data_IF_784392708316
#
_entry.id   IF_784392708316
#
_cell.length_a   1.000
_cell.length_b   1.000
_cell.length_c   1.000
_cell.angle_alpha   90.00
_cell.angle_beta   90.00
_cell.angle_gamma   90.00
#
_symmetry.space_group_name_H-M   'P 1'
#
loop_
_entity.id
_entity.type
_entity.pdbx_description
1 polymer ?
#
# COMPACT_ATOMS: atom_id res chain seq x y z
N UNK A 1 -8.06 22.75 33.88
CA UNK A 1 -7.89 22.45 32.48
C UNK A 1 -8.90 23.30 31.79
N UNK A 2 -8.15 23.93 30.81
CA UNK A 2 -8.49 24.77 30.46
C UNK A 2 -9.36 24.71 28.38
N UNK A 3 -10.68 25.41 28.52
CA UNK A 3 -10.95 24.50 27.53
C UNK A 3 -10.27 24.49 26.43
N UNK A 4 -9.72 25.57 26.20
CA UNK A 4 -8.65 25.89 24.97
C UNK A 4 -7.07 24.23 24.89
N UNK A 5 -7.02 23.26 25.80
CA UNK A 5 -6.34 22.30 25.74
C UNK A 5 -6.90 21.77 25.33
N UNK A 6 -8.34 20.92 26.12
CA UNK A 6 -8.81 20.35 25.33
C UNK A 6 -9.24 19.88 23.76
N UNK A 7 -9.46 21.25 23.30
CA UNK A 7 -9.42 21.20 21.84
C UNK A 7 -8.10 20.90 21.09
N UNK A 8 -7.33 21.32 21.33
CA UNK A 8 -5.89 21.14 20.94
C UNK A 8 -5.55 19.23 20.84
N UNK A 9 -6.18 18.39 22.15
CA UNK A 9 -5.53 17.69 22.83
C UNK A 9 -6.52 16.57 21.22
N UNK A 10 -7.82 17.11 21.18
CA UNK A 10 -9.12 16.62 20.69
C UNK A 10 -8.43 16.38 18.98
N UNK A 11 -8.03 17.54 18.49
CA UNK A 11 -7.47 17.51 17.12
C UNK A 11 -6.05 16.57 17.09
N UNK A 12 -5.42 16.67 17.84
CA UNK A 12 -3.73 16.06 17.72
C UNK A 12 -4.35 14.45 17.62
N UNK A 13 -5.39 14.01 18.44
CA UNK A 13 -6.05 13.00 18.44
C UNK A 13 -6.23 12.74 17.11
N UNK A 14 -7.37 13.15 16.58
CA UNK A 14 -8.36 12.86 15.09
C UNK A 14 -7.32 13.17 14.17
N UNK A 15 -6.17 14.12 14.35
CA UNK A 15 -4.61 13.75 13.07
C UNK A 15 -4.60 13.54 12.95
N UNK A 16 -3.54 12.54 14.07
CA UNK A 16 -2.86 11.18 14.27
C UNK A 16 -3.50 9.61 13.71
N UNK A 17 -5.35 9.77 14.06
CA UNK A 17 -5.46 8.62 13.68
C UNK A 17 -6.04 8.61 11.98
N UNK A 18 -6.34 9.98 11.38
CA UNK A 18 -6.43 10.19 10.30
C UNK A 18 -4.89 9.69 9.51
N UNK A 19 -3.64 10.64 9.99
CA UNK A 19 -2.49 9.60 9.46
C UNK A 19 -2.34 8.42 9.31
N UNK A 20 -2.64 7.80 10.55
CA UNK A 20 -2.04 6.45 10.36
C UNK A 20 -3.30 5.55 9.50
N UNK A 21 -4.79 5.60 9.66
CA UNK A 21 -5.19 5.22 8.76
C UNK A 21 -4.85 5.36 7.25
N UNK A 22 -4.53 6.10 7.18
CA UNK A 22 -3.97 6.91 5.62
C UNK A 22 -2.76 6.40 4.91
N UNK A 23 -1.84 6.28 5.66
CA UNK A 23 -0.47 5.16 5.89
C UNK A 23 -0.47 3.75 5.70
N UNK A 24 -1.74 3.39 6.98
CA UNK A 24 -1.74 2.08 6.48
C UNK A 24 -2.63 1.38 5.20
N UNK A 25 -3.61 2.32 4.70
CA UNK A 25 -4.47 1.78 3.49
C UNK A 25 -3.48 2.19 2.36
N UNK A 26 -2.60 2.97 2.25
CA UNK A 26 -1.49 3.51 1.06
C UNK A 26 -0.61 2.15 1.52
N UNK A 27 0.07 1.32 2.46
CA UNK A 27 0.83 0.59 3.02
C UNK A 27 -0.03 -0.79 2.49
N UNK A 28 -1.55 -1.03 3.16
CA UNK A 28 -1.64 -2.41 2.50
C UNK A 28 -2.39 -2.04 0.82
N UNK A 29 -2.42 -1.57 0.52
CA UNK A 29 -2.91 -1.33 -1.30
C UNK A 29 -1.82 -1.74 -1.81
N UNK A 30 -0.60 -1.05 -1.64
CA UNK A 30 0.82 -1.50 -2.34
C UNK A 30 1.40 -3.13 -1.68
N UNK A 31 1.20 -3.22 -0.73
CA UNK A 31 2.06 -4.87 -0.19
C UNK A 31 0.83 -5.81 -1.16
N UNK A 32 -0.82 -5.90 -1.27
CA UNK A 32 -1.72 -6.51 -1.61
C UNK A 32 -1.65 -6.66 -2.95
N UNK A 33 -0.79 -5.76 -3.73
CA UNK A 33 -0.48 -5.68 -5.03
C UNK A 33 0.65 -6.03 -5.69
N UNK A 34 1.88 -6.60 -4.36
CA UNK A 34 2.64 -7.05 -5.02
C UNK A 34 2.36 -8.66 -4.42
N UNK A 35 1.57 -8.93 -3.85
CA UNK A 35 1.61 -10.46 -2.87
C UNK A 35 0.51 -10.57 -4.52
N UNK A 36 -0.32 -11.14 -4.90
CA UNK A 36 -0.89 -10.60 -5.60
C UNK A 36 -0.21 -11.09 -7.20
N UNK A 37 0.82 -9.35 -7.84
CA UNK A 37 2.09 -9.98 -9.10
C UNK A 37 3.04 -11.16 -8.83
N UNK A 38 3.22 -10.94 -7.36
CA UNK A 38 3.82 -12.87 -6.85
C UNK A 38 3.75 -13.71 -7.16
N UNK A 39 1.87 -13.93 -6.81
CA UNK A 39 1.28 -15.14 -7.14
C UNK A 39 0.73 -15.29 -8.75
N UNK A 40 0.47 -14.61 -8.97
CA UNK A 40 0.55 -14.61 -10.72
C UNK A 40 1.68 -15.09 -11.35
N UNK A 41 2.84 -14.46 -11.01
CA UNK A 41 4.32 -14.94 -11.54
C UNK A 41 4.43 -16.67 -10.89
N UNK A 42 4.12 -16.92 -9.99
CA UNK A 42 4.45 -18.31 -9.20
C UNK A 42 3.65 -19.34 -10.28
N UNK A 43 2.23 -18.76 -10.60
CA UNK A 43 1.32 -19.79 -11.55
C UNK A 43 1.26 -19.18 -13.28
N UNK A 44 2.63 -19.04 -13.40
CA UNK A 44 3.00 -18.69 -14.68
C UNK A 44 2.57 -17.74 -15.38
N UNK A 45 1.90 -16.51 -15.15
CA UNK A 45 1.11 -15.76 -16.19
C UNK A 45 2.49 -14.77 -16.87
N UNK A 46 2.02 -14.29 -18.44
CA UNK A 46 2.70 -13.91 -18.85
C UNK A 46 3.34 -12.49 -17.99
N UNK A 47 4.40 -11.79 -18.40
CA UNK A 47 4.46 -10.56 -17.74
C UNK A 47 3.59 -9.28 -17.87
N UNK A 48 3.37 -9.07 -18.80
CA UNK A 48 2.16 -8.57 -20.17
C UNK A 48 0.74 -8.42 -19.48
N UNK A 49 0.25 -10.14 -19.02
CA UNK A 49 -0.72 -10.17 -18.00
C UNK A 49 -0.87 -9.55 -16.49
N UNK A 50 0.30 -9.76 -16.22
CA UNK A 50 0.57 -9.48 -14.74
C UNK A 50 0.65 -7.66 -14.61
N UNK A 51 0.95 -7.42 -15.73
CA UNK A 51 1.39 -5.13 -15.88
C UNK A 51 0.10 -5.28 -16.11
N UNK A 52 -0.76 -5.35 -16.91
CA UNK A 52 -2.40 -5.14 -17.24
C UNK A 52 -3.25 -5.81 -15.76
N UNK A 53 -2.88 -6.39 -15.06
CA UNK A 53 -4.11 -6.86 -14.04
C UNK A 53 -3.70 -6.32 -12.52
N UNK A 54 -2.21 -5.78 -12.41
CA UNK A 54 -1.59 -5.38 -10.81
C UNK A 54 -1.53 -3.55 -11.43
N UNK A 55 -1.26 -3.18 -12.38
CA UNK A 55 -0.92 -1.72 -12.52
C UNK A 55 0.60 -1.68 -12.60
N UNK A 56 1.61 -2.61 -12.30
CA UNK A 56 2.31 -2.34 -12.05
C UNK A 56 3.24 -2.46 -13.65
N UNK A 57 4.20 -1.43 -13.56
CA UNK A 57 5.32 -1.36 -14.45
C UNK A 57 6.18 -2.72 -15.00
N UNK A 58 6.34 -3.08 -16.34
CA UNK A 58 7.13 -3.79 -16.58
C UNK A 58 8.68 -3.98 -15.51
N UNK A 59 9.37 -3.33 -15.89
CA UNK A 59 10.48 -2.92 -14.62
C UNK A 59 9.78 -3.63 -13.43
N UNK A 60 8.28 -3.35 -12.86
CA UNK A 60 8.68 -3.55 -11.45
C UNK A 60 8.30 -5.36 -11.29
N UNK A 61 7.71 -5.75 -11.94
CA UNK A 61 7.42 -7.35 -12.37
C UNK A 61 8.42 -7.95 -12.75
N UNK A 62 9.19 -7.67 -13.69
CA UNK A 62 10.91 -7.83 -14.03
C UNK A 62 11.45 -8.43 -12.74
N UNK A 63 11.57 -6.95 -12.03
CA UNK A 63 12.09 -6.96 -10.84
C UNK A 63 11.30 -7.89 -9.29
N UNK A 64 10.62 -8.19 -9.25
CA UNK A 64 9.82 -8.96 -8.22
C UNK A 64 9.88 -10.74 -9.08
N UNK A 65 10.36 -11.02 -10.13
CA UNK A 65 10.84 -12.39 -10.99
C UNK A 65 11.70 -12.89 -10.34
N UNK A 66 12.88 -11.54 -10.39
CA UNK A 66 14.38 -11.97 -10.35
C UNK A 66 14.89 -12.06 -8.53
N UNK A 67 13.91 -10.96 -7.66
CA UNK A 67 14.06 -11.49 -6.03
C UNK A 67 13.56 -12.88 -5.27
N UNK A 68 14.13 -14.02 -6.52
CA UNK A 68 13.25 -15.10 -5.87
C UNK A 68 14.02 -15.75 -4.77
#
# INVERSE_FOLDING_TARGET
MNLHDYDKLSQGRAQGRKEGIALGMAQGRQEGILMTARGLIEIGLSLEQITKVTGLSLEQVTALKEKK
#
